data_IF_910350590438
#
_entry.id   IF_910350590438
#
_cell.length_a   1.000
_cell.length_b   1.000
_cell.length_c   1.000
_cell.angle_alpha   90.00
_cell.angle_beta   90.00
_cell.angle_gamma   90.00
#
_symmetry.space_group_name_H-M   'P 1'
#
loop_
_entity.id
_entity.type
_entity.pdbx_description
1 polymer ?
#
# COMPACT_ATOMS: atom_id res chain seq x y z
N UNK A 1 27.63 -4.42 22.27
CA UNK A 1 27.47 -3.43 23.14
C UNK A 1 25.64 -4.15 23.11
N UNK A 2 24.93 -5.04 23.41
CA UNK A 2 23.70 -5.81 23.38
C UNK A 2 22.85 -4.64 24.37
N UNK A 3 22.64 -3.17 23.89
CA UNK A 3 21.81 -2.46 25.38
C UNK A 3 20.58 -3.70 25.19
N UNK A 4 20.54 -4.11 26.51
CA UNK A 4 19.14 -4.96 27.05
C UNK A 4 18.01 -3.52 26.60
N UNK A 5 17.31 -3.90 26.56
CA UNK A 5 15.76 -3.13 25.69
C UNK A 5 15.26 -3.50 27.48
N UNK A 6 14.53 -2.20 27.87
CA UNK A 6 14.02 -2.55 29.02
C UNK A 6 12.74 -2.96 28.85
N UNK A 7 12.00 -3.84 29.99
CA UNK A 7 10.86 -4.26 30.01
C UNK A 7 9.67 -2.97 29.54
N UNK A 8 9.88 -1.88 30.05
CA UNK A 8 9.07 -0.69 29.49
C UNK A 8 9.40 -0.42 27.87
N UNK A 9 9.73 -0.47 27.70
CA UNK A 9 10.17 -0.54 26.23
C UNK A 9 9.63 -1.66 25.25
N UNK A 10 9.64 -2.97 25.88
CA UNK A 10 8.95 -3.72 25.06
C UNK A 10 7.63 -3.68 25.03
N UNK A 11 6.91 -3.35 26.00
CA UNK A 11 5.73 -2.71 26.57
C UNK A 11 5.39 -1.98 25.32
N UNK A 12 5.71 -0.57 25.17
CA UNK A 12 5.29 0.39 24.70
C UNK A 12 5.71 -0.09 23.32
N UNK A 13 6.44 -0.73 23.02
CA UNK A 13 6.86 -1.80 21.29
C UNK A 13 5.44 -2.45 21.05
N UNK A 14 5.14 -3.50 22.04
CA UNK A 14 3.80 -4.13 22.06
C UNK A 14 2.50 -3.26 21.14
N UNK A 15 2.89 -2.27 22.19
CA UNK A 15 1.47 -1.06 22.50
C UNK A 15 1.69 -0.74 21.05
N UNK A 16 2.74 -0.04 20.32
CA UNK A 16 2.93 0.66 18.77
C UNK A 16 2.59 -0.30 17.96
N UNK A 17 2.34 -1.77 18.17
CA UNK A 17 2.34 -2.97 16.99
C UNK A 17 0.82 -3.00 16.95
N UNK A 18 0.00 -2.67 18.04
CA UNK A 18 -1.17 -2.89 17.72
C UNK A 18 -1.92 -1.54 17.48
N UNK A 19 -1.46 -0.11 17.04
CA UNK A 19 -2.37 0.66 16.28
C UNK A 19 -2.91 0.18 14.59
N UNK A 20 -2.44 -0.75 13.85
CA UNK A 20 -2.87 -0.51 12.49
C UNK A 20 -4.47 -1.66 12.72
N UNK A 21 -4.44 -2.32 13.97
CA UNK A 21 -6.01 -2.92 14.42
C UNK A 21 -6.66 -1.95 15.14
N UNK A 22 -6.34 -0.81 15.85
CA UNK A 22 -7.08 -0.18 16.80
C UNK A 22 -7.77 0.68 15.76
N UNK A 23 -6.77 1.13 14.52
CA UNK A 23 -7.07 2.58 14.15
C UNK A 23 -8.61 2.54 13.45
N UNK A 24 -9.04 1.28 12.61
CA UNK A 24 -10.31 1.17 12.09
C UNK A 24 -11.61 1.51 12.86
N UNK A 25 -10.91 1.26 13.79
CA UNK A 25 -12.70 1.43 14.60
C UNK A 25 -12.89 3.05 14.96
N UNK A 26 -11.75 4.34 15.27
CA UNK A 26 -12.53 5.37 15.17
C UNK A 26 -12.65 5.97 13.84
N UNK A 27 -12.31 5.33 12.65
CA UNK A 27 -12.55 5.34 11.27
C UNK A 27 -13.63 4.86 10.79
N UNK A 28 -14.38 3.93 11.08
CA UNK A 28 -15.38 3.24 10.82
C UNK A 28 -16.65 4.10 11.22
N UNK A 29 -16.43 4.15 12.78
CA UNK A 29 -17.53 4.76 13.80
C UNK A 29 -17.51 6.30 13.53
N UNK A 30 -16.71 6.98 13.05
CA UNK A 30 -16.56 8.18 12.52
C UNK A 30 -17.55 8.73 11.20
N UNK A 31 -16.98 7.79 10.21
CA UNK A 31 -17.79 7.68 9.05
C UNK A 31 -18.91 7.25 9.27
N UNK A 32 -19.53 5.70 9.67
CA UNK A 32 -20.68 5.74 9.93
C UNK A 32 -21.73 6.95 11.07
N UNK A 33 -21.10 7.48 11.97
CA UNK A 33 -21.46 9.07 12.40
C UNK A 33 -22.01 9.35 11.70
N UNK A 34 -21.50 9.65 10.77
CA UNK A 34 -21.54 11.14 9.79
C UNK A 34 -22.61 10.84 8.84
N UNK A 35 -22.84 9.40 8.03
CA UNK A 35 -23.78 8.83 7.21
C UNK A 35 -24.94 9.04 8.27
N UNK A 36 -25.61 8.30 8.95
CA UNK A 36 -26.71 8.46 9.63
C UNK A 36 -26.97 10.14 9.91
N UNK A 37 -26.04 10.63 10.23
CA UNK A 37 -26.55 12.31 10.60
C UNK A 37 -26.97 13.25 9.33
N UNK A 38 -26.18 12.90 8.45
CA UNK A 38 -26.33 13.28 6.73
C UNK A 38 -27.80 12.65 6.57
N UNK A 39 -28.55 11.72 6.93
CA UNK A 39 -29.23 10.87 6.57
C UNK A 39 -30.32 11.86 7.46
N UNK A 40 -30.50 11.99 8.97
CA UNK A 40 -30.79 12.70 9.83
C UNK A 40 -31.14 14.18 9.45
N UNK A 41 -30.51 14.90 8.72
CA UNK A 41 -30.27 16.01 8.61
C UNK A 41 -31.38 16.06 6.89
N UNK A 42 -31.66 15.12 6.29
CA UNK A 42 -32.22 15.38 5.22
C UNK A 42 -33.76 14.97 5.77
N UNK A 43 -34.03 14.11 7.18
CA UNK A 43 -35.34 13.97 7.36
C UNK A 43 -36.09 14.86 8.26
N UNK A 44 -34.65 15.75 7.92
CA UNK A 44 -35.06 17.33 8.98
C UNK A 44 -35.00 17.06 10.51
N UNK A 45 -34.35 16.12 11.41
CA UNK A 45 -34.59 15.69 13.04
C UNK A 45 -33.85 16.92 13.15
N UNK A 46 -34.23 17.40 14.26
CA UNK A 46 -34.04 18.66 15.58
C UNK A 46 -32.75 18.57 16.16
N UNK A 47 -31.88 17.35 16.07
CA UNK A 47 -30.53 17.26 16.76
C UNK A 47 -29.58 16.01 16.52
N UNK A 48 -28.60 15.69 17.12
CA UNK A 48 -28.30 14.61 16.91
C UNK A 48 -28.56 13.38 17.24
N UNK A 49 -28.30 12.52 16.63
CA UNK A 49 -29.34 11.08 16.96
C UNK A 49 -28.48 10.28 18.31
N UNK A 50 -29.65 9.52 19.04
CA UNK A 50 -28.65 8.72 19.93
C UNK A 50 -27.47 8.20 19.27
N UNK A 51 -27.70 7.15 18.00
CA UNK A 51 -26.57 5.87 17.30
C UNK A 51 -25.90 6.92 17.17
N UNK A 52 -25.93 8.28 16.55
CA UNK A 52 -24.39 9.40 15.96
C UNK A 52 -23.77 9.39 17.28
N UNK A 53 -24.26 9.81 18.16
CA UNK A 53 -23.91 10.33 19.45
C UNK A 53 -23.26 9.24 19.93
N UNK A 54 -23.79 8.00 20.19
CA UNK A 54 -22.54 6.81 20.85
C UNK A 54 -21.78 6.45 20.20
N UNK A 55 -21.87 6.17 18.72
CA UNK A 55 -20.48 6.37 18.11
C UNK A 55 -19.78 7.11 17.92
N UNK A 56 -20.10 8.57 18.10
CA UNK A 56 -18.67 10.05 18.21
C UNK A 56 -18.04 9.46 19.60
N UNK A 57 -18.65 8.83 20.62
CA UNK A 57 -18.49 8.69 22.25
C UNK A 57 -17.16 7.56 22.08
N UNK A 58 -17.94 6.59 21.30
CA UNK A 58 -16.67 5.42 20.76
C UNK A 58 -15.50 5.58 20.46
N UNK A 59 -16.31 6.45 19.14
CA UNK A 59 -14.85 6.90 18.64
C UNK A 59 -13.63 7.54 19.41
N UNK A 60 -14.66 8.46 19.88
CA UNK A 60 -13.68 9.69 20.59
C UNK A 60 -12.40 8.53 21.69
N UNK A 61 -13.20 8.02 22.14
CA UNK A 61 -12.56 6.93 23.37
C UNK A 61 -11.17 6.26 22.72
N UNK A 62 -11.33 5.53 21.56
CA UNK A 62 -10.62 4.43 20.83
C UNK A 62 -9.74 5.76 20.13
N UNK A 63 -9.95 6.70 19.73
CA UNK A 63 -9.31 7.96 18.91
C UNK A 63 -7.56 8.14 19.70
N UNK A 64 -8.18 8.01 21.25
CA UNK A 64 -7.07 8.38 22.45
C UNK A 64 -6.11 7.60 22.77
N UNK A 65 -6.89 6.23 22.63
CA UNK A 65 -5.62 4.83 22.16
C UNK A 65 -4.97 5.10 20.99
N UNK A 66 -5.41 4.95 19.71
CA UNK A 66 -5.48 5.00 18.40
C UNK A 66 -4.35 5.87 18.26
N UNK A 67 -4.50 7.17 18.75
CA UNK A 67 -3.19 8.20 18.78
C UNK A 67 -1.80 7.81 19.36
N UNK A 68 -2.09 7.10 20.79
CA UNK A 68 -0.94 7.00 21.46
C UNK A 68 -0.52 5.95 21.10
N UNK A 69 -1.02 4.88 20.51
CA UNK A 69 -0.66 3.20 19.80
C UNK A 69 0.49 4.21 18.93
N UNK A 70 -0.36 4.78 18.21
CA UNK A 70 0.45 5.39 16.66
C UNK A 70 1.91 6.12 16.75
N UNK A 71 1.65 7.06 17.98
CA UNK A 71 2.92 7.67 18.76
C UNK A 71 4.05 6.40 18.82
N UNK A 72 3.46 5.89 20.26
CA UNK A 72 4.84 4.74 20.01
C UNK A 72 5.25 3.90 18.76
N UNK A 73 4.56 3.48 18.07
CA UNK A 73 4.52 2.69 16.56
C UNK A 73 5.49 3.38 15.80
N UNK A 74 5.46 4.63 15.30
CA UNK A 74 6.42 5.59 14.85
C UNK A 74 7.90 6.03 16.19
N UNK A 75 7.73 6.00 16.92
CA UNK A 75 9.53 6.27 17.54
C UNK A 75 9.83 4.90 18.08
N UNK A 76 9.38 3.77 18.03
CA UNK A 76 9.85 2.73 18.31
C UNK A 76 10.02 1.97 17.38
N UNK A 77 9.70 1.68 15.82
CA UNK A 77 9.61 1.53 14.93
C UNK A 77 10.50 2.10 13.45
N UNK A 78 11.74 3.26 14.35
CA UNK A 78 12.36 4.34 13.96
C UNK A 78 11.69 5.00 11.97
N UNK A 79 10.68 4.71 12.11
CA UNK A 79 9.86 5.45 10.63
C UNK A 79 10.79 6.70 10.54
N UNK A 80 11.23 6.92 9.37
CA UNK A 80 12.31 8.30 8.74
C UNK A 80 11.18 9.67 9.13
N UNK A 81 11.59 10.71 9.46
CA UNK A 81 10.82 11.76 9.16
C UNK A 81 10.31 11.66 7.58
N UNK A 82 8.98 11.31 6.93
CA UNK A 82 8.77 11.58 5.92
C UNK A 82 7.09 12.70 5.60
N UNK A 83 6.91 13.23 5.04
CA UNK A 83 6.03 14.51 5.16
C UNK A 83 4.23 13.54 5.23
N UNK A 84 4.18 12.20 4.54
CA UNK A 84 3.44 11.37 5.03
C UNK A 84 3.07 11.36 6.41
N UNK A 85 4.35 10.72 7.15
CA UNK A 85 4.31 10.61 8.71
C UNK A 85 3.55 11.68 9.49
N UNK A 86 4.14 12.56 9.02
CA UNK A 86 4.09 14.01 9.69
C UNK A 86 2.73 14.20 9.56
N UNK A 87 2.31 14.70 8.32
CA UNK A 87 0.09 14.72 8.00
C UNK A 87 -0.27 13.73 8.77
N UNK A 88 0.05 12.45 8.70
CA UNK A 88 -0.78 11.93 9.34
C UNK A 88 -1.12 11.54 10.77
N UNK A 89 0.28 11.79 11.33
CA UNK A 89 0.64 11.94 12.78
C UNK A 89 -0.85 13.20 13.43
N UNK A 90 -0.27 14.55 12.53
CA UNK A 90 -0.99 15.83 13.03
C UNK A 90 -2.83 15.75 12.72
N UNK A 91 -3.06 15.51 11.52
CA UNK A 91 -4.69 15.53 11.43
C UNK A 91 -5.20 14.08 12.07
N UNK A 92 -4.17 12.97 12.69
CA UNK A 92 -4.79 12.01 13.10
C UNK A 92 -5.27 12.67 14.66
N UNK A 93 -4.37 13.38 15.40
CA UNK A 93 -4.41 13.63 16.79
C UNK A 93 -5.93 14.86 16.68
N UNK A 94 -5.61 15.85 15.31
CA UNK A 94 -6.51 16.84 15.63
C UNK A 94 -7.75 16.26 15.36
N UNK A 95 -7.84 15.10 14.21
CA UNK A 95 -8.81 14.22 14.16
C UNK A 95 -9.68 13.55 15.67
N UNK A 96 -9.16 13.50 16.34
CA UNK A 96 -9.25 12.72 17.54
C UNK A 96 -9.92 13.62 19.02
N UNK A 97 -8.91 14.69 18.49
CA UNK A 97 -9.53 16.32 19.40
C UNK A 97 -10.81 16.90 19.42
N UNK A 98 -10.97 17.06 17.63
CA UNK A 98 -12.45 16.99 16.89
C UNK A 98 -13.43 16.10 17.29
N UNK A 99 -12.85 14.54 17.37
CA UNK A 99 -14.66 13.89 18.05
C UNK A 99 -14.73 14.15 19.45
N UNK A 100 -13.45 13.83 20.28
CA UNK A 100 -14.14 14.25 22.03
C UNK A 100 -14.78 15.79 21.81
N UNK A 101 -14.81 16.84 21.35
CA UNK A 101 -15.13 18.06 21.19
C UNK A 101 -16.57 17.91 20.88
N UNK A 102 -16.88 17.00 19.39
CA UNK A 102 -18.00 16.47 19.16
C UNK A 102 -18.99 15.73 20.11
N UNK A 103 -17.84 14.51 20.68
CA UNK A 103 -19.05 13.93 21.73
C UNK A 103 -19.67 14.84 22.69
N UNK A 104 -18.80 15.58 22.91
CA UNK A 104 -19.04 16.52 24.47
C UNK A 104 -20.44 17.72 24.05
N UNK A 105 -19.98 18.16 22.66
CA UNK A 105 -20.72 19.43 21.99
C UNK A 105 -22.26 18.88 21.59
N UNK A 106 -22.07 17.66 21.01
CA UNK A 106 -23.19 16.68 20.62
C UNK A 106 -24.36 16.15 21.88
N UNK A 107 -23.76 16.08 23.04
CA UNK A 107 -24.38 15.45 24.04
C UNK A 107 -25.18 16.61 24.73
N UNK A 108 -24.45 18.16 24.82
CA UNK A 108 -25.24 19.58 25.47
C UNK A 108 -26.42 19.87 24.06
N UNK A 109 -26.27 19.66 22.79
CA UNK A 109 -26.57 19.91 21.91
C UNK A 109 -28.29 19.26 21.90
N UNK A 110 -28.18 17.83 22.01
CA UNK A 110 -28.96 16.85 22.12
C UNK A 110 -29.97 17.33 23.60
N UNK A 111 -29.09 17.66 24.22
CA UNK A 111 -29.98 17.45 25.69
C UNK A 111 -30.85 19.34 25.13
N UNK A 112 -30.54 20.12 24.54
CA UNK A 112 -30.89 21.14 24.27
C UNK A 112 -31.31 21.98 22.58
N UNK A 113 -31.93 21.06 21.91
CA UNK A 113 -31.42 21.16 20.15
C UNK A 113 -31.91 22.76 19.99
N UNK A 114 -30.78 23.60 19.01
CA UNK A 114 -30.90 24.68 18.01
C UNK A 114 -30.90 23.72 16.89
N UNK A 115 -31.65 24.24 15.79
CA UNK A 115 -30.95 23.73 14.54
C UNK A 115 -30.03 24.10 14.20
N UNK A 116 -29.28 25.53 14.28
CA UNK A 116 -27.92 26.02 13.97
C UNK A 116 -26.83 25.58 14.44
N UNK A 117 -27.16 25.06 15.95
CA UNK A 117 -26.01 24.88 16.48
C UNK A 117 -25.98 23.19 16.09
N UNK A 118 -27.37 21.98 15.78
CA UNK A 118 -27.23 21.08 14.90
C UNK A 118 -26.66 20.72 13.85
N UNK A 119 -26.56 22.14 12.46
CA UNK A 119 -26.55 21.90 11.24
C UNK A 119 -25.11 22.24 11.30
N UNK A 120 -24.17 22.83 12.51
CA UNK A 120 -22.96 23.34 12.14
C UNK A 120 -22.32 22.34 13.13
N UNK A 121 -22.76 21.08 14.15
CA UNK A 121 -22.26 20.04 14.37
C UNK A 121 -22.08 19.17 13.48
N UNK A 122 -23.03 18.95 12.64
CA UNK A 122 -22.95 18.27 11.43
C UNK A 122 -22.03 18.33 10.43
N UNK A 123 -21.58 19.48 10.14
CA UNK A 123 -21.01 19.75 9.23
C UNK A 123 -19.58 19.56 9.55
N UNK A 124 -18.86 19.73 11.16
CA UNK A 124 -17.59 19.56 11.79
C UNK A 124 -17.77 17.92 11.74
N UNK A 125 -18.09 17.28 11.87
CA UNK A 125 -18.51 15.24 12.07
C UNK A 125 -18.35 15.07 10.42
N UNK A 126 -19.04 15.66 9.44
CA UNK A 126 -18.58 15.50 8.51
C UNK A 126 -17.67 15.58 7.74
N UNK A 127 -16.69 16.75 7.93
CA UNK A 127 -15.50 17.19 8.17
C UNK A 127 -14.34 15.86 8.83
N UNK A 128 -14.61 16.08 10.45
CA UNK A 128 -14.16 15.09 10.61
C UNK A 128 -13.84 13.95 10.16
N UNK A 129 -14.77 13.09 10.06
CA UNK A 129 -15.28 11.85 9.13
C UNK A 129 -14.29 11.71 7.35
N UNK A 130 -13.91 13.04 6.49
CA UNK A 130 -13.42 13.28 5.58
C UNK A 130 -11.93 13.44 6.16
N UNK A 131 -11.44 14.02 7.37
CA UNK A 131 -10.22 13.89 7.73
C UNK A 131 -9.69 12.20 8.28
N UNK A 132 -10.47 11.60 8.91
CA UNK A 132 -10.26 10.40 9.43
C UNK A 132 -10.31 9.65 8.37
N UNK A 133 -10.79 9.79 7.13
CA UNK A 133 -10.52 9.27 6.00
C UNK A 133 -9.63 9.27 5.03
N UNK A 134 -9.00 10.61 5.02
CA UNK A 134 -7.79 10.87 4.37
C UNK A 134 -6.28 10.33 5.45
N UNK A 135 -6.94 10.66 6.79
CA UNK A 135 -5.50 10.02 7.78
C UNK A 135 -5.14 8.54 7.61
N UNK A 136 -6.47 7.56 6.95
CA UNK A 136 -6.10 6.17 6.94
C UNK A 136 -5.53 6.08 5.35
N UNK A 137 -5.67 7.10 4.29
CA UNK A 137 -5.24 6.65 3.35
C UNK A 137 -3.43 7.55 3.36
N UNK A 138 -3.61 8.35 4.09
CA UNK A 138 -1.64 8.77 4.50
C UNK A 138 -1.18 7.40 4.89
N UNK A 139 -2.32 6.55 6.29
CA UNK A 139 -1.04 5.57 6.47
C UNK A 139 -1.09 4.39 5.89
N UNK A 140 -2.24 3.90 4.80
CA UNK A 140 -1.97 3.00 3.75
C UNK A 140 -1.36 3.29 3.04
N UNK A 141 -1.00 4.69 2.33
CA UNK A 141 0.30 4.86 1.45
C UNK A 141 1.67 4.36 1.96
N UNK A 142 1.71 4.97 3.41
CA UNK A 142 2.92 4.49 4.20
C UNK A 142 3.07 3.27 4.41
N UNK A 143 2.71 2.42 3.74
CA UNK A 143 2.42 0.68 4.27
C UNK A 143 2.31 -0.04 2.46
N UNK A 144 1.57 0.18 1.86
CA UNK A 144 1.26 -0.14 0.86
C UNK A 144 2.29 0.62 -0.87
N UNK A 145 2.90 1.98 -0.39
CA UNK A 145 3.31 2.47 -1.20
C UNK A 145 1.81 4.40 -1.78
N UNK A 146 2.81 4.81 -2.30
CA UNK A 146 1.36 5.68 -3.16
C UNK A 146 0.81 5.33 -4.50
N UNK A 147 -0.13 5.97 -4.73
CA UNK A 147 -0.82 5.38 -5.49
C UNK A 147 -1.78 3.69 -5.14
N UNK A 148 -1.86 2.91 -4.45
CA UNK A 148 -1.82 2.24 -3.89
C UNK A 148 -3.70 1.45 -4.07
N UNK A 149 -4.22 2.77 -3.93
CA UNK A 149 -6.00 2.76 -4.58
C UNK A 149 -6.40 3.26 -5.41
N UNK A 150 -5.61 4.12 -5.94
CA UNK A 150 -6.13 4.93 -7.51
C UNK A 150 -5.31 3.47 -8.44
N UNK A 151 -4.19 3.18 -8.63
CA UNK A 151 -3.22 2.29 -9.30
C UNK A 151 -4.57 0.83 -9.67
N UNK A 152 -4.76 0.42 -8.29
CA UNK A 152 -5.67 -0.61 -8.48
C UNK A 152 -7.13 -0.19 -8.84
N UNK A 153 -7.16 1.02 -8.81
CA UNK A 153 -8.82 1.18 -9.72
C UNK A 153 -8.67 1.59 -10.90
N UNK A 154 -7.21 1.90 -11.57
CA UNK A 154 -7.46 2.44 -12.94
C UNK A 154 -7.07 1.40 -13.87
N UNK A 155 -5.97 0.53 -13.52
CA UNK A 155 -5.80 -0.97 -13.45
C UNK A 155 -7.41 -1.72 -13.77
N UNK A 156 -8.00 -2.28 -13.30
CA UNK A 156 -9.40 -2.60 -12.85
C UNK A 156 -10.58 -2.11 -13.90
N UNK A 157 -10.28 -0.56 -14.23
CA UNK A 157 -11.27 0.30 -15.27
C UNK A 157 -10.50 -0.03 -16.56
N UNK A 158 -9.15 -0.43 -17.09
CA UNK A 158 -8.38 -0.44 -18.15
C UNK A 158 -8.46 -1.99 -18.66
N UNK A 159 -8.45 -2.76 -17.66
CA UNK A 159 -9.19 -4.11 -17.75
C UNK A 159 -10.43 -4.30 -18.32
N UNK A 160 -11.34 -3.50 -17.85
CA UNK A 160 -12.88 -3.33 -17.96
C UNK A 160 -13.09 -3.21 -19.53
N UNK A 161 -12.68 -2.01 -19.55
CA UNK A 161 -12.58 -1.52 -21.15
C UNK A 161 -11.97 -2.56 -22.19
N UNK A 162 -10.53 -2.93 -21.67
CA UNK A 162 -10.04 -3.91 -22.40
C UNK A 162 -11.07 -4.86 -23.37
N UNK A 163 -11.41 -5.23 -22.02
CA UNK A 163 -12.60 -6.58 -22.01
C UNK A 163 -13.98 -6.34 -23.43
N UNK A 164 -14.26 -5.39 -23.23
CA UNK A 164 -15.27 -4.71 -24.01
C UNK A 164 -14.71 -4.48 -25.21
N UNK A 165 -13.69 -4.03 -25.35
CA UNK A 165 -13.34 -3.70 -26.55
C UNK A 165 -13.16 -4.78 -27.12
N UNK A 166 -12.43 -5.87 -26.68
CA UNK A 166 -12.48 -7.18 -27.43
C UNK A 166 -13.05 -8.02 -28.07
N UNK A 167 -14.69 -7.99 -26.86
CA UNK A 167 -15.43 -8.51 -27.02
C UNK A 167 -16.62 -7.49 -28.36
N UNK A 168 -16.09 -6.46 -28.26
CA UNK A 168 -16.94 -5.98 -29.30
C UNK A 168 -15.98 -6.44 -30.47
N UNK A 169 -14.79 -6.37 -30.73
CA UNK A 169 -13.87 -6.87 -31.85
C UNK A 169 -14.26 -8.41 -32.46
N UNK A 170 -14.45 -9.28 -31.35
CA UNK A 170 -14.63 -10.52 -31.80
C UNK A 170 -16.15 -10.38 -32.55
N UNK A 171 -17.17 -10.16 -31.87
CA UNK A 171 -18.63 -10.01 -32.16
C UNK A 171 -18.24 -9.03 -33.62
N UNK A 172 -17.88 -7.79 -33.60
CA UNK A 172 -18.38 -7.31 -35.19
C UNK A 172 -17.10 -8.86 -36.09
N UNK A 173 -16.35 -9.50 -35.64
CA UNK A 173 -15.54 -10.35 -36.26
C UNK A 173 -16.56 -11.78 -36.90
N UNK A 174 -17.52 -12.15 -35.84
CA UNK A 174 -18.37 -13.07 -36.32
C UNK A 174 -19.32 -12.78 -37.24
N UNK A 175 -19.38 -11.10 -36.99
CA UNK A 175 -20.56 -10.85 -37.90
C UNK A 175 -20.22 -10.68 -39.84
N UNK A 176 -18.58 -10.28 -39.88
CA UNK A 176 -17.95 -10.19 -41.01
C UNK A 176 -18.03 -12.13 -41.58
N UNK A 177 -17.75 -13.10 -41.16
CA UNK A 177 -17.60 -14.32 -41.23
C UNK A 177 -16.11 -14.29 -41.03
N UNK A 178 -15.17 -13.28 -40.40
CA UNK A 178 -13.81 -13.68 -40.66
C UNK A 178 -13.83 -14.60 -39.33
N UNK A 179 -13.38 -15.93 -39.78
CA UNK A 179 -12.78 -17.16 -38.86
C UNK A 179 -11.67 -16.75 -39.19
N UNK A 180 -11.10 -16.20 -37.54
CA UNK A 180 -9.07 -16.93 -37.68
C UNK A 180 -9.05 -17.78 -37.20
N UNK A 181 -8.31 -18.56 -38.34
CA UNK A 181 -7.84 -20.22 -38.57
C UNK A 181 -7.17 -20.12 -37.40
N UNK A 182 -6.83 -20.66 -36.22
CA UNK A 182 -6.02 -20.79 -35.21
C UNK A 182 -4.81 -21.18 -35.69
N UNK A 183 -3.58 -20.15 -35.69
CA UNK A 183 -2.26 -20.79 -36.20
C UNK A 183 -2.32 -21.86 -35.54
N UNK A 184 -2.53 -22.85 -36.07
CA UNK A 184 -1.68 -24.35 -35.82
C UNK A 184 0.11 -24.02 -35.53
N UNK A 185 0.55 -23.69 -34.28
CA UNK A 185 1.49 -24.02 -33.98
C UNK A 185 1.81 -25.68 -34.04
N UNK A 186 2.34 -25.64 -35.80
CA UNK A 186 2.70 -27.54 -35.71
C UNK A 186 3.41 -27.96 -34.93
N UNK A 187 2.85 -28.55 -33.91
CA UNK A 187 3.85 -29.59 -32.79
C UNK A 187 4.58 -30.67 -34.05
N UNK A 188 6.01 -29.92 -34.33
CA UNK A 188 6.46 -30.73 -35.23
C UNK A 188 6.76 -32.05 -34.27
N UNK A 189 5.82 -33.13 -34.38
CA UNK A 189 5.97 -34.17 -33.78
C UNK A 189 7.79 -34.98 -34.38
N UNK A 190 8.29 -34.95 -32.87
CA UNK A 190 9.36 -35.91 -32.74
C UNK A 190 9.25 -37.24 -33.89
N UNK A 191 9.79 -37.03 -34.80
CA UNK A 191 9.95 -38.57 -35.36
C UNK A 191 11.37 -38.82 -35.40
N UNK A 192 11.70 -39.68 -34.20
CA UNK A 192 12.54 -40.28 -34.06
C UNK A 192 14.11 -40.58 -35.19
N UNK A 193 14.86 -39.97 -35.10
CA UNK A 193 16.52 -40.41 -36.01
C UNK A 193 17.12 -40.47 -34.98
N UNK A 194 18.01 -41.84 -35.08
CA UNK A 194 18.49 -42.05 -33.82
C UNK A 194 20.30 -41.25 -34.58
N UNK A 195 21.20 -41.50 -34.10
CA UNK A 195 22.74 -41.57 -33.80
C UNK A 195 23.57 -40.24 -34.75
N UNK A 196 24.44 -39.97 -33.59
CA UNK A 196 26.05 -40.10 -33.74
C UNK A 196 26.34 -38.97 -33.46
N UNK A 197 27.15 -38.19 -32.46
CA UNK A 197 28.55 -37.84 -31.94
C UNK A 197 28.69 -36.47 -32.92
N UNK A 198 29.34 -35.53 -32.26
CA UNK A 198 30.01 -34.47 -32.70
C UNK A 198 30.44 -33.82 -31.16
N UNK A 199 31.59 -34.03 -30.50
CA UNK A 199 31.49 -32.61 -29.30
C UNK A 199 32.42 -32.01 -30.91
N UNK A 200 31.24 -30.47 -30.34
CA UNK A 200 31.84 -29.36 -30.29
C UNK A 200 31.13 -27.92 -29.79
N UNK A 201 32.24 -27.10 -28.78
CA UNK A 201 32.11 -26.23 -28.15
C UNK A 201 30.95 -25.24 -28.49
N UNK A 202 30.01 -25.49 -27.78
CA UNK A 202 28.75 -23.80 -27.87
C UNK A 202 28.73 -23.72 -26.43
N UNK A 203 29.03 -21.92 -26.63
CA UNK A 203 29.05 -21.10 -25.56
C UNK A 203 27.33 -21.18 -25.32
N UNK A 204 26.93 -21.03 -24.22
CA UNK A 204 25.97 -20.87 -23.85
C UNK A 204 25.21 -19.71 -24.35
N UNK A 205 24.38 -19.02 -25.83
CA UNK A 205 23.74 -18.21 -26.22
C UNK A 205 22.63 -17.74 -24.90
N UNK A 206 22.75 -16.52 -25.04
CA UNK A 206 21.10 -16.10 -23.82
C UNK A 206 20.15 -16.84 -24.25
N UNK A 207 19.40 -17.03 -23.22
CA UNK A 207 17.89 -17.15 -23.26
C UNK A 207 17.18 -16.43 -23.60
N UNK A 208 17.04 -16.10 -24.42
CA UNK A 208 15.77 -14.75 -24.82
C UNK A 208 14.22 -15.41 -24.28
N UNK A 209 14.25 -15.16 -22.96
CA UNK A 209 13.12 -15.37 -22.18
C UNK A 209 11.59 -14.98 -23.51
N UNK A 210 11.13 -15.78 -24.49
CA UNK A 210 10.21 -15.19 -24.75
C UNK A 210 9.21 -15.03 -24.12
N UNK A 211 8.81 -13.88 -24.19
CA UNK A 211 7.00 -14.03 -22.92
C UNK A 211 6.07 -14.61 -23.82
N UNK A 212 5.64 -15.66 -22.98
CA UNK A 212 4.68 -16.49 -22.88
C UNK A 212 3.73 -16.00 -21.57
N UNK A 213 2.81 -15.45 -22.11
CA UNK A 213 1.82 -14.29 -21.20
C UNK A 213 1.38 -14.62 -19.80
N UNK A 214 2.19 -13.85 -19.22
CA UNK A 214 2.04 -13.91 -17.72
C UNK A 214 1.88 -12.67 -17.75
N UNK A 215 0.73 -11.88 -16.44
CA UNK A 215 0.06 -10.84 -16.57
C UNK A 215 1.54 -9.75 -16.28
N UNK A 216 1.48 -8.69 -16.10
CA UNK A 216 2.60 -7.91 -15.63
C UNK A 216 2.70 -7.99 -14.60
N UNK A 217 4.04 -8.41 -14.26
CA UNK A 217 4.52 -8.80 -12.77
C UNK A 217 4.31 -7.21 -11.89
N UNK A 218 3.11 -7.02 -10.68
CA UNK A 218 3.12 -6.26 -10.04
C UNK A 218 4.08 -5.59 -9.22
N UNK A 219 4.75 -4.55 -9.43
CA UNK A 219 6.05 -3.81 -8.40
C UNK A 219 5.57 -4.03 -7.09
N UNK A 220 4.80 -3.41 -6.52
CA UNK A 220 4.26 -3.21 -5.38
C UNK A 220 3.67 -4.71 -4.45
N UNK A 221 3.19 -4.85 -5.21
CA UNK A 221 2.19 -6.67 -4.17
C UNK A 221 3.34 -7.68 -4.66
N UNK A 222 4.10 -7.62 -5.35
CA UNK A 222 4.99 -8.93 -5.64
C UNK A 222 6.54 -8.56 -5.47
N UNK A 223 6.97 -7.43 -5.36
CA UNK A 223 8.25 -6.81 -5.20
C UNK A 223 8.63 -6.39 -4.54
N UNK A 224 7.98 -5.35 -4.14
CA UNK A 224 8.11 -5.03 -2.29
C UNK A 224 7.96 -5.27 -1.08
N UNK A 225 7.15 -6.50 -1.33
CA UNK A 225 7.18 -7.46 0.11
C UNK A 225 8.54 -8.10 0.06
N UNK A 226 9.26 -8.78 -1.24
CA UNK A 226 10.65 -9.50 -1.04
C UNK A 226 11.28 -8.32 -0.73
N UNK A 227 11.20 -7.06 -1.36
CA UNK A 227 12.49 -6.41 -0.37
C UNK A 227 12.12 -5.82 0.76
N UNK A 228 10.67 -5.48 1.61
CA UNK A 228 10.99 -5.37 2.89
C UNK A 228 11.22 -6.37 3.60
N UNK A 229 10.93 -7.87 2.99
CA UNK A 229 11.30 -9.03 4.04
C UNK A 229 12.40 -8.81 4.34
N UNK A 230 13.61 -8.75 3.22
CA UNK A 230 15.13 -8.83 3.20
C UNK A 230 16.16 -8.05 2.53
N UNK A 231 16.05 -6.67 2.58
CA UNK A 231 16.43 -5.71 2.13
C UNK A 231 16.89 -4.54 3.12
N UNK A 232 14.99 -3.96 2.93
CA UNK A 232 14.70 -2.66 3.80
C UNK A 232 15.19 -2.69 4.90
N UNK A 233 15.62 -3.96 6.25
CA UNK A 233 15.98 -3.62 7.31
C UNK A 233 17.39 -2.49 7.15
N UNK A 234 18.29 -3.28 6.21
CA UNK A 234 19.65 -1.97 6.16
C UNK A 234 19.39 -1.16 4.55
N UNK A 235 18.72 -1.49 3.81
CA UNK A 235 18.61 -0.44 2.40
C UNK A 235 17.23 -0.27 2.28
N UNK A 236 16.51 0.40 3.30
CA UNK A 236 15.05 1.35 3.23
C UNK A 236 14.41 1.59 4.39
N UNK A 237 13.96 2.09 4.72
CA UNK A 237 12.84 2.64 5.77
C UNK A 237 13.77 3.53 6.70
N UNK A 238 14.60 4.53 5.79
CA UNK A 238 15.17 5.41 6.08
C UNK A 238 16.49 5.20 6.79
N UNK A 239 16.79 3.60 6.80
CA UNK A 239 18.21 3.13 6.78
C UNK A 239 18.67 2.58 5.10
N UNK A 240 19.74 3.37 4.45
CA UNK A 240 20.59 3.73 3.46
C UNK A 240 21.38 3.15 3.10
N UNK A 241 21.91 2.07 3.69
CA UNK A 241 23.25 1.72 4.07
C UNK A 241 24.34 1.20 2.58
N UNK A 242 25.30 2.00 2.54
CA UNK A 242 26.60 2.23 1.01
C UNK A 242 25.43 3.03 0.33
N UNK A 243 24.39 4.26 0.92
CA UNK A 243 24.17 5.04 -0.05
C UNK A 243 23.00 4.04 -1.02
N UNK A 244 22.56 3.06 -0.59
CA UNK A 244 21.74 2.66 -1.69
C UNK A 244 19.68 2.51 -0.87
N UNK A 245 19.25 3.27 -1.60
CA UNK A 245 17.51 3.42 -1.48
C UNK A 245 17.12 2.23 -2.20
N UNK A 246 16.71 1.18 -1.53
CA UNK A 246 15.58 0.17 -2.26
C UNK A 246 14.32 0.82 -2.05
N UNK A 247 14.19 1.48 -1.70
CA UNK A 247 12.59 2.03 -1.06
C UNK A 247 12.05 3.06 -1.62
N UNK A 248 13.18 3.92 -2.42
CA UNK A 248 12.93 4.83 -3.37
C UNK A 248 12.94 4.65 -4.80
N UNK A 249 11.56 4.02 -5.43
CA UNK A 249 11.75 3.91 -6.81
C UNK A 249 12.45 4.85 -7.94
N UNK A 250 12.53 5.60 -7.87
CA UNK A 250 13.60 6.84 -8.51
C UNK A 250 14.99 6.57 -8.32
N UNK A 251 14.89 6.57 -7.11
CA UNK A 251 16.49 6.04 -6.74
C UNK A 251 17.15 4.82 -7.39
N UNK A 252 15.94 3.71 -7.42
CA UNK A 252 16.86 2.53 -7.88
C UNK A 252 16.69 2.30 -9.68
N UNK A 253 15.64 3.16 -10.26
CA UNK A 253 16.07 3.31 -11.60
C UNK A 253 16.40 4.63 -12.39
N UNK A 254 17.79 5.12 -11.54
CA UNK A 254 18.51 6.14 -12.22
C UNK A 254 20.09 5.84 -12.34
N UNK A 255 20.42 6.31 -13.22
CA UNK A 255 21.61 5.73 -13.30
C UNK A 255 22.46 6.44 -11.97
N UNK A 256 23.45 6.19 -11.29
CA UNK A 256 24.92 6.84 -10.60
C UNK A 256 25.78 6.26 -10.59
N UNK A 257 27.04 7.14 -11.28
CA UNK A 257 28.64 6.81 -11.65
C UNK A 257 28.23 5.65 -12.33
N UNK A 258 27.62 5.54 -13.32
CA UNK A 258 27.82 4.46 -14.42
C UNK A 258 27.36 3.04 -13.76
N UNK A 259 26.40 2.67 -13.21
CA UNK A 259 25.71 1.86 -12.89
C UNK A 259 24.30 2.44 -12.52
N UNK A 260 23.62 1.07 -11.85
CA UNK A 260 22.47 1.08 -12.08
C UNK A 260 21.98 0.02 -10.41
N UNK A 261 21.12 0.01 -9.37
CA UNK A 261 20.20 -0.59 -8.63
C UNK A 261 19.64 -1.37 -9.52
N UNK A 262 19.07 -0.73 -10.85
CA UNK A 262 17.88 -1.61 -11.48
C UNK A 262 17.36 -1.05 -12.73
N UNK A 263 18.11 -1.62 -13.74
CA UNK A 263 18.12 -1.07 -14.89
C UNK A 263 17.65 -1.53 -15.94
N UNK A 264 15.95 -0.48 -16.21
CA UNK A 264 14.88 -0.88 -16.86
C UNK A 264 15.23 -1.58 -18.08
N UNK A 265 14.76 -3.49 -18.76
CA UNK A 265 15.19 -3.82 -19.55
C UNK A 265 16.41 -4.54 -19.10
N UNK A 266 17.37 -4.37 -18.80
CA UNK A 266 18.35 -4.62 -18.65
C UNK A 266 19.19 -5.67 -17.39
N UNK A 267 18.84 -6.78 -16.97
CA UNK A 267 18.87 -7.18 -15.94
C UNK A 267 20.43 -7.55 -15.65
N UNK A 268 21.22 -7.94 -16.42
CA UNK A 268 22.77 -8.18 -15.99
C UNK A 268 23.32 -7.24 -15.63
N UNK A 269 22.90 -5.60 -16.27
CA UNK A 269 23.50 -4.36 -15.52
C UNK A 269 23.02 -4.23 -14.58
N UNK A 270 22.15 -4.93 -13.64
CA UNK A 270 21.14 -4.32 -12.44
C UNK A 270 22.02 -4.72 -11.43
N UNK A 271 22.44 -4.07 -10.52
CA UNK A 271 23.44 -4.29 -9.59
C UNK A 271 22.67 -5.25 -8.35
N UNK A 272 21.26 -4.83 -8.04
CA UNK A 272 19.98 -5.63 -7.29
C UNK A 272 20.34 -6.99 -7.95
N UNK A 273 20.26 -7.38 -8.93
CA UNK A 273 20.05 -9.04 -9.24
C UNK A 273 21.63 -9.39 -9.41
N UNK A 274 22.64 -8.98 -9.43
CA UNK A 274 23.93 -9.55 -10.11
C UNK A 274 24.84 -9.41 -8.35
N UNK A 275 24.53 -8.98 -7.32
CA UNK A 275 25.02 -8.87 -5.89
C UNK A 275 24.07 -9.62 -5.63
N UNK A 276 22.40 -10.45 -5.84
CA UNK A 276 22.27 -11.39 -5.22
C UNK A 276 22.18 -12.82 -5.82
N UNK A 277 22.98 -12.76 -6.43
CA UNK A 277 23.22 -14.14 -7.36
C UNK A 277 24.57 -14.58 -7.09
N UNK A 278 25.41 -13.55 -6.04
CA UNK A 278 26.79 -13.89 -6.34
C UNK A 278 26.84 -15.17 -5.21
N UNK A 279 27.84 -15.86 -4.88
CA UNK A 279 28.44 -16.67 -4.24
C UNK A 279 28.56 -15.83 -2.26
N UNK A 280 28.03 -16.65 -1.77
CA UNK A 280 28.04 -16.18 0.04
C UNK A 280 29.16 -15.79 0.28
N UNK A 281 29.96 -16.55 -0.25
CA UNK A 281 31.23 -16.28 0.29
C UNK A 281 32.20 -14.50 -0.46
N UNK A 282 31.22 -13.88 -1.55
CA UNK A 282 31.54 -12.77 -2.03
C UNK A 282 31.21 -11.48 -0.90
N UNK A 283 31.94 -10.49 -0.83
CA UNK A 283 31.89 -9.06 0.24
C UNK A 283 30.64 -8.71 -0.53
N UNK A 284 30.44 -8.69 -1.66
CA UNK A 284 29.31 -8.36 -2.39
C UNK A 284 28.03 -8.61 -2.49
N UNK A 285 28.23 -10.01 -1.86
CA UNK A 285 27.21 -10.66 -1.79
C UNK A 285 25.67 -10.55 -1.15
N UNK A 286 24.50 -9.90 -1.48
CA UNK A 286 23.31 -9.58 -1.11
C UNK A 286 21.91 -10.72 -0.53
N UNK A 287 21.02 -10.85 0.51
CA UNK A 287 21.95 -10.07 1.86
C UNK A 287 23.22 -10.52 2.09
N UNK A 288 24.10 -9.85 2.53
CA UNK A 288 25.30 -10.37 3.93
C UNK A 288 25.03 -11.93 4.75
N UNK A 289 25.72 -12.70 4.66
CA UNK A 289 25.93 -13.91 5.34
C UNK A 289 26.26 -13.29 7.44
N UNK A 290 25.57 -13.30 7.60
CA UNK A 290 26.09 -12.84 9.16
C UNK A 290 25.10 -12.83 10.35
#
# INVERSE_FOLDING_TARGET
MILAVSSLDAWLTFVGTLHPAVLHFPIALGIVAAIVELWGAVRRDPGPSSFALTAVWFAAIVAVVTTTSGWFNAEFLNRGLSLNLFLHRWIGIASAALLITLAISGSIIRARPKASLSGAWRMVLLATAGALGFTGHLGGSMVYGDGYITDALWSAIDQTEKSQRDSAVNAAKAQLGIVETPQVVAAVSATAVSETAVLASVSPAPVVLSAGGKSPVDFTMQIVPILTANCYECHGNGKHKGGVHLDDWKWMTTERKGEWAVKPGDPAASLLLTNIELPASDDSAMPPTG
#
